data_IF_507051817577
#
_entry.id   IF_507051817577
#
_cell.length_a   1.000
_cell.length_b   1.000
_cell.length_c   1.000
_cell.angle_alpha   90.00
_cell.angle_beta   90.00
_cell.angle_gamma   90.00
#
_symmetry.space_group_name_H-M   'P 1'
#
loop_
_entity.id
_entity.type
_entity.pdbx_description
1 polymer ?
#
# COMPACT_ATOMS: atom_id res chain seq x y z
N UNK A 1 -29.63 10.04 6.19
CA UNK A 1 -29.37 8.78 6.83
C UNK A 1 -27.89 9.24 7.19
N UNK A 2 -28.34 8.44 9.09
CA UNK A 2 -26.75 8.57 9.50
C UNK A 2 -26.17 7.48 9.40
N UNK A 3 -24.83 7.51 9.18
CA UNK A 3 -24.13 6.38 8.68
C UNK A 3 -24.06 4.88 10.10
N UNK A 4 -24.26 4.28 9.85
CA UNK A 4 -24.46 3.10 10.71
C UNK A 4 -23.03 2.91 11.68
N UNK A 5 -23.09 2.53 12.80
CA UNK A 5 -21.89 2.92 13.62
C UNK A 5 -20.67 0.85 12.72
N UNK A 6 -19.74 1.90 12.68
CA UNK A 6 -18.58 1.51 11.54
C UNK A 6 -18.94 0.23 12.71
N UNK A 7 -19.30 -1.05 11.84
CA UNK A 7 -18.80 -2.61 11.98
C UNK A 7 -17.47 -2.41 12.37
N UNK A 8 -16.91 -3.07 14.11
CA UNK A 8 -15.81 -3.52 14.06
C UNK A 8 -14.59 -3.67 13.63
N UNK A 9 -14.20 -3.29 12.38
CA UNK A 9 -13.57 -3.77 11.47
C UNK A 9 -12.11 -4.60 11.73
N UNK A 10 -12.07 -5.84 11.56
CA UNK A 10 -10.56 -6.10 11.94
C UNK A 10 -9.71 -5.88 10.45
N UNK A 11 -8.46 -4.76 10.86
CA UNK A 11 -7.38 -4.79 10.08
C UNK A 11 -6.53 -5.27 10.73
N UNK A 12 -5.62 -5.99 9.30
CA UNK A 12 -4.49 -6.90 9.62
C UNK A 12 -2.92 -5.92 9.90
N UNK A 13 -2.46 -6.18 10.69
CA UNK A 13 -0.97 -5.28 10.62
C UNK A 13 0.14 -5.32 9.79
N UNK A 14 0.23 -3.57 9.42
CA UNK A 14 0.98 -3.95 8.35
C UNK A 14 2.55 -4.54 8.30
N UNK A 15 2.91 -5.12 6.82
CA UNK A 15 3.82 -5.46 6.77
C UNK A 15 5.34 -4.89 6.18
N UNK A 16 6.46 -4.94 6.72
CA UNK A 16 7.35 -3.97 5.74
C UNK A 16 7.92 -5.87 4.75
N UNK A 17 8.05 -4.97 3.48
CA UNK A 17 8.64 -5.80 2.62
C UNK A 17 9.84 -4.78 1.83
N UNK A 18 10.96 -6.00 1.51
CA UNK A 18 12.20 -4.88 0.65
C UNK A 18 12.17 -5.67 -0.37
N UNK A 19 12.62 -4.89 -1.68
CA UNK A 19 12.89 -5.42 -2.76
C UNK A 19 14.23 -5.27 -2.93
N UNK A 20 15.62 -6.12 -2.97
CA UNK A 20 16.61 -5.32 -2.87
C UNK A 20 17.43 -4.61 -4.34
N UNK A 21 16.44 -4.69 -5.73
CA UNK A 21 16.69 -4.03 -6.48
C UNK A 21 16.48 -2.51 -6.84
N UNK A 22 15.09 -2.27 -5.66
CA UNK A 22 14.13 -1.53 -6.19
C UNK A 22 13.71 -0.48 -4.58
N UNK A 23 13.06 -0.88 -3.92
CA UNK A 23 12.13 0.08 -3.34
C UNK A 23 11.87 -0.51 -1.98
N UNK A 24 12.22 -0.12 -0.62
CA UNK A 24 11.50 -1.20 0.09
C UNK A 24 9.83 -0.31 0.42
N UNK A 25 9.01 -1.08 1.05
CA UNK A 25 7.67 -0.89 1.44
C UNK A 25 6.89 -1.01 2.67
N UNK A 26 5.72 -0.16 2.77
CA UNK A 26 5.11 -0.77 4.07
C UNK A 26 3.94 -1.72 2.63
N UNK A 27 3.25 -2.82 3.48
CA UNK A 27 2.04 -3.42 2.78
C UNK A 27 0.94 -3.55 3.91
N UNK A 28 -0.39 -3.17 3.23
CA UNK A 28 -1.00 -3.73 4.23
C UNK A 28 -2.20 -4.36 3.19
N UNK A 29 -2.45 -5.98 3.78
CA UNK A 29 -3.22 -7.05 3.38
C UNK A 29 -4.24 -7.17 3.73
N UNK A 30 -5.71 -7.31 3.15
CA UNK A 30 -6.88 -6.91 4.00
C UNK A 30 -7.06 -8.60 4.24
N UNK A 31 -7.80 -8.99 5.79
CA UNK A 31 -7.90 -9.83 6.08
C UNK A 31 -8.75 -10.73 5.58
N UNK A 32 -8.45 -12.15 5.28
CA UNK A 32 -9.05 -13.32 4.00
C UNK A 32 -9.62 -14.44 4.76
N UNK A 33 -10.71 -13.93 4.93
CA UNK A 33 -11.76 -15.42 5.35
C UNK A 33 -11.37 -16.74 4.53
N UNK A 34 -11.01 -16.67 3.34
CA UNK A 34 -10.78 -17.59 1.93
C UNK A 34 -9.57 -17.78 1.84
N UNK A 35 -8.87 -18.68 1.55
CA UNK A 35 -7.93 -19.61 1.19
C UNK A 35 -7.72 -18.93 -0.43
N UNK A 36 -6.86 -18.87 -0.29
CA UNK A 36 -6.25 -18.29 -2.02
C UNK A 36 -6.85 -17.25 -3.02
N UNK A 37 -7.66 -16.30 -2.00
CA UNK A 37 -8.39 -15.11 -2.44
C UNK A 37 -7.46 -14.26 -2.75
N UNK A 38 -7.33 -13.84 -4.15
CA UNK A 38 -6.43 -12.70 -4.80
C UNK A 38 -7.07 -11.41 -4.44
N UNK A 39 -6.54 -10.43 -4.11
CA UNK A 39 -6.76 -9.26 -4.09
C UNK A 39 -6.67 -7.87 -4.95
N UNK A 40 -7.23 -6.88 -5.49
CA UNK A 40 -6.99 -6.01 -5.96
C UNK A 40 -5.47 -5.20 -5.45
N UNK A 41 -4.65 -4.74 -6.02
CA UNK A 41 -3.56 -3.79 -5.88
C UNK A 41 -3.53 -2.40 -5.88
N UNK A 42 -3.06 -1.68 -5.06
CA UNK A 42 -3.07 -0.45 -5.13
C UNK A 42 -1.49 0.04 -4.45
N UNK A 43 -0.57 0.58 -5.81
CA UNK A 43 0.43 1.02 -5.52
C UNK A 43 0.76 2.85 -5.06
N UNK A 44 0.47 3.28 -3.76
CA UNK A 44 0.36 4.75 -3.59
C UNK A 44 1.98 5.57 -3.61
N UNK A 45 2.47 5.92 -4.44
CA UNK A 45 3.67 6.71 -4.54
C UNK A 45 3.81 7.89 -3.99
N UNK A 46 4.26 8.13 -2.96
CA UNK A 46 4.32 9.32 -1.80
C UNK A 46 4.88 10.65 -2.88
N UNK A 47 4.42 11.86 -2.20
CA UNK A 47 5.02 13.30 -2.78
C UNK A 47 6.37 13.33 -2.44
N UNK A 48 6.83 14.66 -2.87
CA UNK A 48 8.67 15.12 -2.20
C UNK A 48 8.75 15.59 -0.78
N UNK A 49 7.29 16.26 -0.12
CA UNK A 49 7.61 15.61 1.25
C UNK A 49 7.65 14.63 2.19
N UNK A 50 7.51 13.41 1.54
CA UNK A 50 7.73 12.64 2.24
C UNK A 50 9.29 11.67 2.20
N UNK A 51 9.73 12.39 0.78
CA UNK A 51 11.09 11.99 0.41
C UNK A 51 11.92 11.91 1.56
N UNK A 52 12.91 11.33 1.73
CA UNK A 52 14.24 10.82 2.59
C UNK A 52 13.89 10.33 3.51
N UNK A 53 15.18 9.81 4.48
CA UNK A 53 14.98 9.09 5.71
C UNK A 53 14.68 8.37 5.06
N UNK A 54 13.86 7.12 6.49
CA UNK A 54 13.08 5.97 6.69
C UNK A 54 11.95 5.50 6.40
N UNK A 55 11.76 4.21 6.13
CA UNK A 55 10.76 3.60 5.70
C UNK A 55 9.13 4.29 6.45
N UNK A 56 9.83 4.33 7.58
CA UNK A 56 8.21 5.02 8.72
C UNK A 56 7.62 6.57 7.97
N UNK A 57 8.30 7.37 7.31
CA UNK A 57 7.86 8.14 6.64
C UNK A 57 6.83 8.27 6.04
N UNK A 58 6.45 7.09 5.12
CA UNK A 58 5.55 6.55 4.61
C UNK A 58 4.18 6.57 5.64
N UNK A 59 4.15 6.39 6.67
CA UNK A 59 3.10 6.43 8.06
C UNK A 59 2.75 7.57 9.03
N UNK A 60 3.95 8.89 8.58
CA UNK A 60 3.97 10.06 9.22
C UNK A 60 2.45 10.89 9.42
N UNK A 61 2.64 11.62 10.42
CA UNK A 61 1.62 12.55 9.98
C UNK A 61 1.36 13.38 8.55
N UNK A 62 2.12 13.31 8.02
CA UNK A 62 2.06 14.43 6.51
C UNK A 62 1.68 13.25 5.67
N UNK A 63 1.62 11.98 5.74
CA UNK A 63 0.86 10.97 4.83
C UNK A 63 -0.80 10.98 4.77
N UNK A 64 -1.26 11.45 6.12
CA UNK A 64 -2.81 11.91 6.46
C UNK A 64 -3.46 12.08 4.61
N UNK A 65 -4.21 11.32 4.26
CA UNK A 65 -5.15 11.57 3.32
C UNK A 65 -4.30 10.12 2.47
N UNK A 66 -3.38 9.16 2.61
CA UNK A 66 -2.55 8.15 1.68
C UNK A 66 -3.53 7.12 2.06
N UNK A 67 -3.97 6.33 0.78
CA UNK A 67 -4.30 5.45 1.30
C UNK A 67 -4.23 4.11 2.16
N UNK A 68 -2.67 4.02 2.10
CA UNK A 68 -1.77 3.57 3.27
C UNK A 68 -1.96 3.78 4.68
N UNK A 69 -1.80 5.38 5.05
CA UNK A 69 -1.92 5.59 5.97
C UNK A 69 -3.27 5.75 6.65
N UNK A 70 -4.45 5.87 5.78
CA UNK A 70 -5.57 6.18 6.24
C UNK A 70 -5.73 3.72 7.03
N UNK A 71 -5.15 2.91 6.05
CA UNK A 71 -5.56 2.10 6.55
C UNK A 71 -4.76 1.88 7.96
N UNK A 72 -3.76 2.05 7.96
CA UNK A 72 -2.77 1.85 9.04
C UNK A 72 -3.45 2.86 10.36
N UNK A 73 -3.88 4.14 10.37
CA UNK A 73 -4.50 4.65 11.44
C UNK A 73 -5.84 3.95 11.62
N UNK A 74 -6.23 3.16 10.60
CA UNK A 74 -7.96 3.10 10.75
C UNK A 74 -9.17 3.81 10.33
N UNK A 75 -8.86 4.47 9.74
CA UNK A 75 -9.60 5.56 9.39
C UNK A 75 -10.09 5.18 8.07
N UNK A 76 -9.41 4.07 6.93
CA UNK A 76 -10.08 3.95 6.08
C UNK A 76 -11.23 3.52 5.70
N UNK A 77 -12.04 4.08 4.57
CA UNK A 77 -13.11 3.10 4.12
C UNK A 77 -13.37 2.01 4.24
N UNK A 78 -13.98 1.33 4.87
CA UNK A 78 -14.52 -0.31 4.88
C UNK A 78 -13.72 -0.66 3.57
N UNK A 79 -14.40 -0.13 2.21
CA UNK A 79 -14.39 -1.00 1.11
C UNK A 79 -12.56 -1.23 1.10
N UNK A 80 -11.93 -0.06 0.95
CA UNK A 80 -10.77 -0.49 1.31
C UNK A 80 -9.95 -1.00 2.15
N UNK A 81 -10.67 -1.29 3.03
CA UNK A 81 -9.98 -2.04 4.26
C UNK A 81 -10.06 -3.38 4.05
N UNK A 82 -11.31 -3.77 3.09
CA UNK A 82 -11.55 -4.72 3.09
C UNK A 82 -11.13 -5.74 1.83
N UNK A 83 -11.14 -4.78 0.96
CA UNK A 83 -10.94 -5.36 -0.53
C UNK A 83 -9.81 -4.94 -1.40
N UNK A 84 -8.89 -4.54 -1.03
CA UNK A 84 -7.51 -4.02 -1.42
C UNK A 84 -6.09 -4.27 -0.70
N UNK A 85 -5.34 -4.86 -1.33
CA UNK A 85 -3.94 -4.71 -1.33
C UNK A 85 -3.13 -3.35 -1.56
N UNK A 86 -2.96 -2.68 -0.32
CA UNK A 86 -1.79 -1.00 -0.75
C UNK A 86 -0.89 -1.03 -0.06
N UNK A 87 -0.08 -0.55 -0.89
CA UNK A 87 1.53 -0.90 -1.21
C UNK A 87 1.95 0.37 -0.86
N UNK A 88 2.56 0.99 0.21
CA UNK A 88 3.37 2.65 0.10
C UNK A 88 5.19 1.92 -0.18
N UNK A 89 5.64 2.25 -1.14
CA UNK A 89 7.18 2.56 -1.35
C UNK A 89 7.61 3.24 -1.06
N UNK A 90 9.02 3.55 -0.40
CA UNK A 90 9.62 4.69 -0.23
C UNK A 90 10.73 4.94 -0.68
N UNK A 91 10.77 6.46 -1.31
CA UNK A 91 12.02 6.33 -2.40
C UNK A 91 12.38 7.59 -1.72
N UNK A 92 14.32 8.20 -1.44
CA UNK A 92 15.11 8.54 -0.99
C UNK A 92 15.27 9.88 -1.66
N UNK A 93 14.50 9.40 -2.99
CA UNK A 93 15.14 10.23 -4.22
C UNK A 93 13.52 10.61 -5.66
N UNK A 94 13.72 10.93 -6.18
CA UNK A 94 12.60 10.85 -7.47
C UNK A 94 12.31 9.91 -7.81
N UNK A 95 11.31 9.41 -8.04
CA UNK A 95 10.76 8.21 -8.71
C UNK A 95 11.46 7.92 -9.98
N UNK A 96 12.44 6.77 -10.50
CA UNK A 96 12.62 6.28 -11.42
C UNK A 96 11.38 5.55 -12.02
N UNK A 97 10.90 5.41 -13.40
CA UNK A 97 9.80 5.04 -13.83
C UNK A 97 9.78 3.64 -14.14
N UNK A 98 11.66 2.87 -14.35
CA UNK A 98 11.97 1.98 -14.28
C UNK A 98 11.68 0.98 -13.61
N UNK A 99 12.54 1.31 -11.79
CA UNK A 99 12.29 1.22 -10.80
C UNK A 99 10.96 0.76 -10.23
N UNK A 100 10.23 1.54 -10.23
CA UNK A 100 8.38 1.43 -10.07
C UNK A 100 8.14 0.37 -11.29
N UNK A 101 8.39 0.19 -12.28
CA UNK A 101 7.81 -0.98 -13.00
C UNK A 101 8.37 -2.70 -13.05
N UNK A 102 9.69 -2.40 -11.84
CA UNK A 102 10.20 -3.73 -11.09
C UNK A 102 10.31 -4.25 -10.12
N UNK A 103 9.81 -2.89 -9.20
CA UNK A 103 8.89 -2.76 -7.58
C UNK A 103 7.60 -3.53 -8.35
N UNK A 104 7.04 -3.35 -9.00
CA UNK A 104 5.86 -3.94 -9.50
C UNK A 104 5.68 -5.06 -9.55
N UNK A 105 6.80 -5.79 -10.57
CA UNK A 105 7.26 -7.11 -11.25
C UNK A 105 7.47 -7.97 -9.89
N UNK A 106 8.29 -7.13 -8.82
CA UNK A 106 8.32 -7.88 -7.39
C UNK A 106 7.21 -7.92 -6.56
N UNK A 107 6.48 -7.29 -6.38
CA UNK A 107 5.32 -7.02 -5.49
C UNK A 107 4.90 -8.15 -6.46
N UNK A 108 4.49 -8.62 -8.09
CA UNK A 108 3.59 -9.46 -8.32
C UNK A 108 4.19 -10.48 -8.70
N UNK A 109 5.31 -11.13 -8.21
CA UNK A 109 6.58 -12.11 -7.93
C UNK A 109 5.93 -13.20 -7.18
N UNK A 110 5.91 -14.64 -6.82
CA UNK A 110 6.03 -15.49 -5.59
C UNK A 110 7.20 -14.97 -4.45
N UNK A 111 7.89 -13.90 -4.88
CA UNK A 111 8.82 -13.45 -4.00
C UNK A 111 8.05 -13.43 -2.81
N UNK A 112 7.17 -11.76 -3.22
CA UNK A 112 6.56 -11.67 -2.09
C UNK A 112 5.64 -12.16 -0.98
N UNK A 113 4.79 -12.92 -1.91
CA UNK A 113 4.09 -13.62 -1.19
C UNK A 113 2.85 -12.97 -0.76
N UNK A 114 2.40 -12.19 -1.65
CA UNK A 114 1.31 -11.63 -1.70
C UNK A 114 -0.27 -12.36 -2.11
N UNK A 115 -1.01 -12.01 -2.00
CA UNK A 115 -2.06 -12.88 -2.65
C UNK A 115 -2.78 -11.52 -3.63
N UNK A 116 -1.74 -11.51 -5.12
CA UNK A 116 -2.62 -10.17 -5.86
C UNK A 116 -2.83 -10.64 -6.75
N UNK A 117 -3.81 -10.30 -7.22
CA UNK A 117 -4.80 -10.44 -8.69
C UNK A 117 -4.29 -9.28 -9.95
N UNK A 118 -3.33 -9.87 -10.58
CA UNK A 118 -2.41 -9.03 -11.68
C UNK A 118 -3.11 -8.50 -12.50
N UNK A 119 -4.37 -9.14 -12.30
CA UNK A 119 -5.65 -8.31 -13.50
C UNK A 119 -6.22 -7.01 -12.81
N UNK A 120 -6.07 -6.47 -11.47
CA UNK A 120 -6.62 -5.12 -11.14
C UNK A 120 -5.62 -4.45 -10.15
N UNK A 121 -4.26 -3.65 -10.87
CA UNK A 121 -3.28 -2.97 -10.73
C UNK A 121 -3.62 -1.75 -10.87
N UNK A 122 -3.62 -0.67 -9.93
CA UNK A 122 -3.51 0.47 -10.42
C UNK A 122 -2.39 1.11 -9.07
N UNK A 123 -1.83 2.14 -10.20
CA UNK A 123 -0.67 3.07 -9.91
C UNK A 123 -1.08 4.34 -9.22
N UNK A 124 -1.17 4.66 -8.51
CA UNK A 124 -1.31 6.24 -7.95
C UNK A 124 -0.46 7.33 -7.03
N UNK A 125 -0.31 8.25 -7.46
CA UNK A 125 0.99 9.10 -7.01
C UNK A 125 -0.09 10.89 -6.60
N UNK A 126 0.52 11.58 -5.95
CA UNK A 126 0.46 12.33 -5.59
C UNK A 126 1.72 13.56 -5.85
N UNK A 127 0.86 14.78 -6.63
CA UNK A 127 2.12 15.90 -7.17
C UNK A 127 3.53 14.97 -7.86
N UNK A 128 4.49 14.78 -7.08
CA UNK A 128 5.60 14.26 -7.80
C UNK A 128 6.10 12.89 -8.05
N UNK A 129 4.60 12.10 -7.56
CA UNK A 129 4.24 10.53 -7.63
C UNK A 129 3.19 10.13 -8.43
#
# INVERSE_FOLDING_TARGET
VIPEPHEHMEYNAIQSISDPDTYDAYVYTPPSSKEGKKFPLIVYLHAASQMGGDLSKTLDPTAVGTPLYEVWSKRAPVELGRHFIVAGPHSVGEWDSGKVLKFLDFLLSPQSELPIDATRISIMGWAEG
#
